data_IF_052156476342
#
_entry.id   IF_052156476342
#
_cell.length_a   1.000
_cell.length_b   1.000
_cell.length_c   1.000
_cell.angle_alpha   90.00
_cell.angle_beta   90.00
_cell.angle_gamma   90.00
#
_symmetry.space_group_name_H-M   'P 1'
#
loop_
_entity.id
_entity.type
_entity.pdbx_description
1 polymer ?
#
# COMPACT_ATOMS: atom_id res chain seq x y z
N UNK A 1 -58.60 -15.94 15.42
CA UNK A 1 -59.13 -16.49 15.63
C UNK A 1 -59.81 -17.64 13.70
N UNK A 2 -59.65 -18.55 14.27
CA UNK A 2 -60.50 -19.57 13.26
C UNK A 2 -60.60 -19.25 11.45
N UNK A 3 -60.74 -20.19 10.63
CA UNK A 3 -60.54 -21.32 10.72
C UNK A 3 -60.87 -21.67 9.20
N UNK A 4 -59.76 -22.73 8.72
CA UNK A 4 -60.74 -24.48 7.62
C UNK A 4 -61.12 -24.27 6.32
N UNK A 5 -60.31 -25.44 5.89
CA UNK A 5 -60.57 -25.68 4.65
C UNK A 5 -62.60 -26.50 4.71
N UNK A 6 -62.89 -26.55 3.58
CA UNK A 6 -62.99 -28.18 3.44
C UNK A 6 -62.76 -28.62 1.60
N UNK A 7 -62.43 -30.17 1.50
CA UNK A 7 -62.50 -30.46 0.16
C UNK A 7 -63.99 -31.15 -0.07
N UNK A 8 -63.84 -31.20 -1.24
CA UNK A 8 -64.82 -32.86 -1.71
C UNK A 8 -64.89 -32.64 -3.04
N UNK A 9 -65.44 -33.36 -4.08
CA UNK A 9 -64.78 -34.80 -4.49
C UNK A 9 -65.63 -34.89 -6.06
N UNK A 10 -65.37 -36.65 -6.00
CA UNK A 10 -66.24 -36.93 -7.60
C UNK A 10 -66.37 -36.16 -9.08
N UNK A 11 -66.42 -36.85 -9.99
CA UNK A 11 -66.19 -38.29 -10.20
C UNK A 11 -65.91 -38.36 -11.87
N UNK A 12 -65.58 -40.04 -12.03
CA UNK A 12 -65.98 -40.53 -13.15
C UNK A 12 -65.18 -40.35 -14.46
N UNK A 13 -64.97 -41.46 -15.81
CA UNK A 13 -64.77 -42.50 -16.14
C UNK A 13 -64.35 -42.71 -17.08
N UNK A 14 -63.20 -43.85 -16.84
CA UNK A 14 -62.84 -45.16 -17.92
C UNK A 14 -62.35 -44.61 -19.49
N UNK A 15 -61.37 -44.97 -19.60
CA UNK A 15 -61.37 -46.47 -20.94
C UNK A 15 -59.89 -47.19 -20.58
N UNK A 16 -59.86 -48.75 -20.76
CA UNK A 16 -58.75 -49.32 -20.65
C UNK A 16 -58.39 -49.69 -22.17
N UNK A 17 -57.08 -50.03 -22.63
CA UNK A 17 -57.00 -51.06 -22.82
C UNK A 17 -55.30 -50.66 -24.03
N UNK A 18 -54.25 -50.82 -24.89
CA UNK A 18 -53.83 -52.55 -24.42
C UNK A 18 -52.14 -52.60 -24.10
N UNK A 19 -51.50 -53.24 -24.09
CA UNK A 19 -49.99 -54.13 -23.70
C UNK A 19 -49.93 -55.31 -25.09
N UNK A 20 -49.15 -54.92 -25.41
CA UNK A 20 -47.58 -56.49 -25.13
C UNK A 20 -46.06 -56.32 -24.56
N UNK A 21 -45.95 -57.20 -23.76
CA UNK A 21 -44.53 -57.54 -23.66
C UNK A 21 -43.96 -58.34 -24.49
N UNK A 22 -42.79 -59.13 -24.69
CA UNK A 22 -41.91 -59.19 -23.67
C UNK A 22 -39.91 -58.96 -24.17
N UNK A 23 -39.21 -58.18 -22.95
CA UNK A 23 -38.02 -59.85 -22.64
C UNK A 23 -37.24 -58.93 -22.18
N UNK A 24 -36.49 -59.38 -20.86
CA UNK A 24 -35.80 -58.76 -20.10
C UNK A 24 -33.97 -58.78 -20.42
N UNK A 25 -33.47 -57.92 -19.38
CA UNK A 25 -31.81 -58.20 -19.10
C UNK A 25 -31.66 -57.69 -17.95
N UNK A 26 -30.29 -58.15 -16.67
CA UNK A 26 -30.38 -57.63 -15.83
C UNK A 26 -29.09 -56.85 -15.75
N UNK A 27 -28.61 -55.56 -14.71
CA UNK A 27 -27.73 -55.18 -14.11
C UNK A 27 -26.97 -53.49 -15.01
N UNK A 28 -26.49 -53.10 -14.23
CA UNK A 28 -26.46 -52.63 -12.76
C UNK A 28 -26.66 -51.20 -11.75
N UNK A 29 -26.67 -50.70 -11.01
CA UNK A 29 -27.16 -49.25 -10.57
C UNK A 29 -26.32 -48.45 -11.15
N UNK A 30 -26.95 -46.61 -10.87
CA UNK A 30 -26.90 -45.63 -11.01
C UNK A 30 -25.07 -45.10 -9.97
N UNK A 31 -24.25 -45.06 -10.77
CA UNK A 31 -22.91 -44.00 -10.44
C UNK A 31 -23.26 -42.76 -10.35
N UNK A 32 -23.09 -42.53 -9.03
CA UNK A 32 -22.94 -40.83 -8.55
C UNK A 32 -22.40 -39.47 -9.94
N UNK A 33 -23.20 -38.90 -10.44
CA UNK A 33 -22.60 -38.05 -11.81
C UNK A 33 -21.92 -36.44 -10.91
N UNK A 34 -20.77 -36.33 -10.76
CA UNK A 34 -20.21 -35.49 -10.08
C UNK A 34 -20.49 -33.83 -11.66
N UNK A 35 -21.40 -33.26 -11.29
CA UNK A 35 -20.96 -32.12 -12.48
C UNK A 35 -19.71 -30.95 -12.28
N UNK A 36 -19.36 -31.77 -12.92
CA UNK A 36 -17.75 -30.18 -12.80
C UNK A 36 -17.34 -30.54 -14.49
N UNK A 37 -17.67 -29.31 -15.33
CA UNK A 37 -16.74 -29.63 -16.94
C UNK A 37 -15.24 -28.92 -16.50
N UNK A 38 -14.57 -29.26 -17.32
CA UNK A 38 -12.96 -29.15 -17.37
C UNK A 38 -12.76 -27.71 -17.10
N UNK A 39 -12.01 -27.87 -15.94
CA UNK A 39 -11.11 -26.26 -15.41
C UNK A 39 -10.14 -26.13 -16.32
N UNK A 40 -10.35 -24.85 -17.39
CA UNK A 40 -9.25 -24.20 -18.13
C UNK A 40 -8.02 -23.92 -17.53
N UNK A 41 -7.08 -24.42 -17.55
CA UNK A 41 -5.92 -24.08 -16.83
C UNK A 41 -5.53 -22.52 -17.13
N UNK A 42 -5.20 -21.53 -16.36
CA UNK A 42 -4.85 -20.13 -16.88
C UNK A 42 -3.26 -20.21 -17.21
N UNK A 43 -2.79 -19.68 -18.39
CA UNK A 43 -1.38 -19.52 -18.49
C UNK A 43 -0.57 -19.15 -17.59
N UNK A 44 -1.01 -18.22 -16.54
CA UNK A 44 0.33 -18.30 -14.83
C UNK A 44 0.02 -19.67 -14.38
N UNK A 45 -0.79 -20.30 -13.99
CA UNK A 45 -1.12 -21.51 -13.63
C UNK A 45 -0.51 -22.81 -13.90
N UNK A 46 -0.49 -22.78 -15.36
CA UNK A 46 -0.16 -24.11 -16.14
C UNK A 46 1.52 -23.97 -16.02
N UNK A 47 2.16 -24.89 -15.49
CA UNK A 47 3.23 -24.95 -15.62
C UNK A 47 4.07 -24.55 -14.06
N UNK A 48 3.41 -24.00 -13.19
CA UNK A 48 4.03 -23.87 -11.72
C UNK A 48 4.04 -24.96 -11.11
N UNK A 49 4.91 -25.11 -10.24
CA UNK A 49 5.72 -26.42 -9.36
C UNK A 49 4.67 -26.77 -8.21
N UNK A 50 3.71 -25.86 -8.46
CA UNK A 50 2.44 -26.14 -6.96
C UNK A 50 1.09 -26.53 -8.30
N UNK A 51 1.00 -26.41 -9.27
CA UNK A 51 0.25 -26.20 -10.38
C UNK A 51 -1.44 -27.12 -10.23
N UNK A 52 -1.31 -28.45 -9.36
CA UNK A 52 -2.42 -29.06 -8.78
C UNK A 52 -3.12 -28.28 -7.70
N UNK A 53 -1.82 -28.36 -6.82
CA UNK A 53 -2.75 -27.21 -5.39
C UNK A 53 -3.19 -26.46 -5.99
N UNK A 54 -2.63 -25.40 -6.85
CA UNK A 54 -3.30 -24.00 -7.34
C UNK A 54 -4.71 -24.39 -8.09
N UNK A 55 -4.72 -25.25 -9.10
CA UNK A 55 -6.03 -25.90 -9.57
C UNK A 55 -7.12 -26.14 -8.19
N UNK A 56 -6.97 -27.03 -7.57
CA UNK A 56 -7.42 -27.95 -6.35
C UNK A 56 -8.34 -26.69 -5.93
N UNK A 57 -7.38 -25.23 -5.61
CA UNK A 57 -8.19 -23.57 -4.84
C UNK A 57 -9.36 -23.43 -5.25
N UNK A 58 -8.58 -22.64 -6.73
CA UNK A 58 -9.06 -22.43 -7.84
C UNK A 58 -10.42 -23.14 -7.67
N UNK A 59 -10.54 -24.91 -7.39
CA UNK A 59 -11.93 -25.26 -7.79
C UNK A 59 -12.86 -25.40 -6.51
N UNK A 60 -11.88 -25.33 -5.38
CA UNK A 60 -12.51 -25.24 -4.00
C UNK A 60 -12.94 -24.05 -3.99
N UNK A 61 -12.63 -22.80 -4.21
CA UNK A 61 -12.82 -21.34 -4.21
C UNK A 61 -13.76 -20.77 -5.12
N UNK A 62 -13.89 -21.16 -6.55
CA UNK A 62 -14.29 -20.45 -7.66
C UNK A 62 -13.50 -19.50 -7.91
N UNK A 63 -12.64 -18.92 -7.33
CA UNK A 63 -11.50 -17.81 -7.59
C UNK A 63 -10.55 -17.89 -9.28
N UNK A 64 -10.92 -16.82 -9.65
CA UNK A 64 -9.66 -17.19 -10.70
C UNK A 64 -8.61 -16.29 -10.16
N UNK A 65 -7.65 -16.90 -10.97
CA UNK A 65 -6.14 -16.73 -10.89
C UNK A 65 -5.54 -15.91 -12.60
N UNK A 66 -4.71 -15.33 -12.39
CA UNK A 66 -4.33 -14.88 -13.37
C UNK A 66 -2.99 -14.25 -13.00
N UNK A 67 -1.62 -13.97 -14.04
CA UNK A 67 -0.50 -14.08 -13.91
C UNK A 67 -0.11 -12.48 -14.79
N UNK A 68 0.19 -11.69 -14.67
CA UNK A 68 0.47 -10.35 -15.29
C UNK A 68 1.91 -9.86 -14.53
N UNK A 69 2.41 -9.12 -15.51
CA UNK A 69 3.43 -8.11 -14.97
C UNK A 69 4.70 -8.52 -13.95
N UNK A 70 4.69 -9.85 -13.76
CA UNK A 70 5.25 -10.22 -12.40
C UNK A 70 4.22 -10.38 -11.26
N UNK A 71 2.84 -10.89 -11.07
CA UNK A 71 2.38 -10.37 -10.06
C UNK A 71 1.03 -12.01 -10.48
N UNK A 72 1.13 -12.80 -9.57
CA UNK A 72 0.10 -14.04 -9.40
C UNK A 72 -1.13 -13.21 -8.77
N UNK A 73 -2.52 -13.18 -9.52
CA UNK A 73 -3.59 -12.39 -8.87
C UNK A 73 -4.57 -13.77 -8.44
N UNK A 74 -5.24 -13.62 -7.41
CA UNK A 74 -6.17 -14.53 -6.93
C UNK A 74 -6.86 -13.94 -6.25
N UNK A 75 -8.74 -14.17 -7.33
CA UNK A 75 -9.52 -12.88 -6.89
C UNK A 75 -10.07 -12.06 -8.41
N UNK A 76 -10.75 -11.09 -8.40
CA UNK A 76 -11.67 -11.23 -7.24
C UNK A 76 -12.80 -12.02 -6.79
N UNK A 77 -13.64 -11.83 -5.96
CA UNK A 77 -14.81 -13.10 -5.73
C UNK A 77 -15.31 -13.50 -6.87
N UNK A 78 -16.23 -14.60 -7.03
CA UNK A 78 -17.24 -15.37 -7.92
C UNK A 78 -18.33 -14.39 -8.06
N UNK A 79 -18.69 -13.63 -9.26
CA UNK A 79 -19.94 -13.24 -8.93
C UNK A 79 -19.94 -11.50 -8.26
N UNK A 80 -18.37 -10.83 -7.97
CA UNK A 80 -18.51 -9.61 -7.81
C UNK A 80 -18.41 -8.51 -8.27
N UNK A 81 -20.01 -8.11 -8.18
CA UNK A 81 -20.29 -6.98 -9.46
C UNK A 81 -19.90 -5.58 -8.66
N UNK A 82 -19.61 -5.69 -8.03
CA UNK A 82 -18.98 -4.22 -6.85
C UNK A 82 -17.64 -3.69 -7.19
N UNK A 83 -17.73 -2.07 -6.86
CA UNK A 83 -16.61 -1.65 -7.05
C UNK A 83 -15.31 -2.54 -6.18
N UNK A 84 -14.29 -1.62 -6.42
CA UNK A 84 -12.81 -2.23 -5.37
C UNK A 84 -13.18 -2.12 -3.91
N UNK A 85 -12.51 -2.86 -3.69
CA UNK A 85 -12.92 -1.95 -2.11
C UNK A 85 -12.38 -0.55 -1.49
N UNK A 86 -12.40 -0.17 -0.29
CA UNK A 86 -11.70 1.02 -0.22
C UNK A 86 -10.79 1.23 0.17
N UNK A 87 -9.81 2.09 0.24
CA UNK A 87 -8.52 2.41 0.72
C UNK A 87 -8.54 1.56 2.16
N UNK A 88 -7.28 1.16 2.96
CA UNK A 88 -6.94 0.30 4.14
C UNK A 88 -7.84 -1.46 4.29
N UNK A 89 -8.48 -1.34 3.11
CA UNK A 89 -8.58 -2.85 2.87
C UNK A 89 -7.62 -4.11 2.71
N UNK A 90 -6.19 -3.09 2.59
CA UNK A 90 -5.19 -3.48 2.11
C UNK A 90 -4.36 -4.52 3.17
N UNK A 91 -3.33 -5.54 3.32
CA UNK A 91 -2.26 -6.13 4.27
C UNK A 91 -1.18 -6.08 3.00
N UNK A 92 -0.24 -5.81 3.92
CA UNK A 92 1.24 -6.32 2.94
C UNK A 92 1.81 -7.63 3.53
N UNK A 93 2.26 -8.73 3.08
CA UNK A 93 2.93 -9.36 3.90
C UNK A 93 3.93 -9.65 3.27
N UNK A 94 4.62 -9.85 4.04
CA UNK A 94 6.40 -10.21 4.01
C UNK A 94 6.82 -11.20 4.81
N UNK A 95 8.27 -11.75 4.46
CA UNK A 95 8.96 -12.34 4.94
C UNK A 95 8.29 -13.92 4.59
N UNK A 96 7.74 -13.87 3.48
CA UNK A 96 7.32 -15.20 2.77
C UNK A 96 8.17 -15.96 2.20
N UNK A 97 8.46 -17.52 2.71
CA UNK A 97 9.80 -18.14 2.15
C UNK A 97 9.24 -18.45 0.33
N UNK A 98 10.49 -18.52 -0.40
CA UNK A 98 10.33 -18.31 -1.59
C UNK A 98 9.90 -19.09 -2.61
N UNK A 99 8.79 -20.11 -1.89
CA UNK A 99 8.60 -21.69 -1.94
C UNK A 99 7.29 -21.48 -1.40
N UNK A 100 6.58 -20.85 -0.86
CA UNK A 100 5.48 -20.77 0.11
C UNK A 100 4.75 -19.77 -1.03
N UNK A 101 2.91 -20.18 -1.74
CA UNK A 101 2.72 -19.35 -2.62
C UNK A 101 0.89 -19.98 -2.49
N UNK A 102 0.04 -19.24 -2.97
CA UNK A 102 -1.37 -18.93 -2.58
C UNK A 102 -1.92 -20.52 -2.11
N UNK A 103 -1.46 -21.64 -2.27
CA UNK A 103 -2.00 -22.60 -1.96
C UNK A 103 -1.88 -22.48 -0.18
N UNK A 104 -1.07 -22.20 -0.41
CA UNK A 104 -0.70 -22.61 1.68
C UNK A 104 -1.19 -20.75 1.81
N UNK A 105 -0.94 -19.68 1.71
CA UNK A 105 -1.43 -18.37 1.91
C UNK A 105 -2.43 -18.02 2.00
N UNK A 106 -3.37 -18.81 0.91
CA UNK A 106 -4.63 -18.70 0.96
C UNK A 106 -5.44 -18.90 2.13
N UNK A 107 -5.31 -19.95 2.57
CA UNK A 107 -6.00 -20.90 3.61
C UNK A 107 -5.58 -19.84 4.65
N UNK A 108 -4.31 -19.32 5.11
CA UNK A 108 -3.87 -18.46 6.28
C UNK A 108 -4.91 -17.54 6.32
N UNK A 109 -4.95 -16.67 5.34
CA UNK A 109 -5.28 -15.15 5.22
C UNK A 109 -7.26 -15.03 5.38
N UNK A 110 -7.91 -16.30 4.36
CA UNK A 110 -9.31 -16.88 4.70
C UNK A 110 -9.76 -16.85 5.68
N UNK A 111 -9.01 -17.30 6.62
CA UNK A 111 -9.49 -17.45 8.29
C UNK A 111 -10.02 -16.35 8.67
N UNK A 112 -9.31 -15.74 8.23
CA UNK A 112 -9.49 -13.67 9.00
C UNK A 112 -10.72 -13.12 8.52
N UNK A 113 -11.03 -13.27 7.42
CA UNK A 113 -12.02 -12.86 6.85
C UNK A 113 -12.32 -12.74 5.16
N UNK A 114 -13.30 -12.85 4.08
CA UNK A 114 -13.16 -13.04 3.04
C UNK A 114 -12.22 -11.91 1.95
N UNK A 115 -11.31 -12.74 1.06
CA UNK A 115 -10.53 -11.71 0.37
C UNK A 115 -11.00 -11.14 -0.74
N UNK A 116 -11.05 -9.76 -1.08
CA UNK A 116 -11.29 -9.73 -2.40
C UNK A 116 -10.22 -10.01 -3.31
N UNK A 117 -8.91 -9.79 -3.21
CA UNK A 117 -7.84 -10.18 -4.13
C UNK A 117 -6.33 -10.03 -3.25
N UNK A 118 -5.50 -11.57 -3.44
CA UNK A 118 -4.19 -11.57 -2.97
C UNK A 118 -3.30 -11.36 -4.40
N UNK A 119 -2.06 -10.74 -4.27
CA UNK A 119 -0.92 -10.25 -5.38
C UNK A 119 0.34 -10.74 -4.72
N UNK A 120 0.32 -12.27 -5.14
CA UNK A 120 1.88 -12.67 -5.07
C UNK A 120 2.75 -12.18 -5.84
N UNK A 121 3.81 -11.56 -5.36
CA UNK A 121 4.89 -10.62 -6.56
C UNK A 121 5.96 -12.33 -6.76
N UNK A 122 6.13 -12.24 -8.41
CA UNK A 122 6.23 -13.14 -8.79
C UNK A 122 7.67 -12.80 -9.55
N UNK A 123 8.58 -13.43 -9.96
CA UNK A 123 9.94 -13.25 -10.42
C UNK A 123 10.08 -14.29 -11.66
N UNK A 124 10.87 -13.91 -12.34
CA UNK A 124 10.72 -14.46 -13.70
C UNK A 124 11.36 -16.03 -14.21
N UNK A 125 11.87 -16.02 -12.84
CA UNK A 125 12.65 -17.71 -12.73
C UNK A 125 11.53 -18.27 -11.84
N UNK A 126 10.03 -18.23 -11.98
CA UNK A 126 8.70 -18.84 -11.03
C UNK A 126 8.27 -18.64 -9.65
N UNK A 127 10.01 -18.26 -8.93
CA UNK A 127 9.68 -18.07 -7.78
C UNK A 127 9.19 -16.81 -7.11
N UNK A 128 8.17 -16.60 -6.20
CA UNK A 128 8.01 -15.43 -5.46
C UNK A 128 9.27 -14.76 -5.03
N UNK A 129 8.62 -13.49 -4.51
CA UNK A 129 9.41 -12.57 -4.34
C UNK A 129 9.79 -11.99 -3.04
N UNK A 130 9.49 -13.22 -1.70
CA UNK A 130 9.38 -13.08 -0.44
C UNK A 130 8.44 -12.12 0.09
N UNK A 131 7.59 -11.15 -1.08
CA UNK A 131 6.14 -10.71 -0.15
C UNK A 131 4.97 -10.63 -1.08
N UNK A 132 3.78 -10.78 -0.51
CA UNK A 132 2.41 -10.53 -1.33
C UNK A 132 1.71 -9.33 -1.01
N UNK A 133 0.98 -8.91 -1.30
CA UNK A 133 -0.35 -7.84 -1.26
C UNK A 133 -2.09 -8.93 -0.84
N UNK A 134 -2.55 -8.51 0.30
CA UNK A 134 -3.77 -8.98 0.51
C UNK A 134 -4.89 -7.98 0.53
N UNK A 135 -6.26 -7.86 -0.13
CA UNK A 135 -6.75 -7.01 -0.11
C UNK A 135 -7.99 -7.46 0.14
N UNK A 136 -8.83 -7.59 1.38
CA UNK A 136 -9.91 -8.31 1.98
C UNK A 136 -11.27 -7.35 1.05
N UNK A 137 -12.40 -7.90 1.54
CA UNK A 137 -13.88 -7.36 0.89
C UNK A 137 -14.05 -5.80 2.12
N UNK A 138 -13.60 -6.00 3.33
CA UNK A 138 -13.63 -4.96 4.40
C UNK A 138 -12.70 -4.07 5.21
N UNK A 139 -12.69 -3.16 5.61
CA UNK A 139 -11.44 -2.42 6.03
C UNK A 139 -11.11 -3.34 7.73
N UNK A 140 -12.63 -3.57 8.45
CA UNK A 140 -12.21 -4.17 9.65
C UNK A 140 -11.20 -5.30 9.79
N UNK A 141 -11.67 -6.37 8.63
CA UNK A 141 -10.74 -7.34 8.02
C UNK A 141 -9.03 -7.51 8.19
N UNK A 142 -8.88 -6.49 7.31
CA UNK A 142 -7.35 -6.22 7.33
C UNK A 142 -6.88 -5.63 8.30
N UNK A 143 -7.69 -4.78 9.36
CA UNK A 143 -7.31 -4.40 10.90
C UNK A 143 -6.45 -5.89 11.65
N UNK A 144 -7.66 -6.88 11.28
CA UNK A 144 -7.60 -8.28 12.25
C UNK A 144 -6.75 -9.15 11.72
N UNK A 145 -6.35 -9.19 10.34
CA UNK A 145 -5.00 -9.76 9.58
C UNK A 145 -3.64 -9.39 10.37
N UNK A 146 -3.59 -7.78 10.78
CA UNK A 146 -2.59 -7.14 10.70
C UNK A 146 -2.66 -7.86 12.37
N UNK A 147 -3.36 -7.91 13.27
CA UNK A 147 -3.37 -8.42 14.04
C UNK A 147 -3.02 -9.76 14.75
N UNK A 148 -4.00 -10.69 13.94
CA UNK A 148 -3.74 -11.51 13.89
C UNK A 148 -2.58 -12.90 13.57
N UNK A 149 -2.25 -12.20 12.41
CA UNK A 149 -1.86 -12.97 11.52
C UNK A 149 -0.27 -12.46 11.66
N UNK A 150 -0.22 -11.47 12.20
CA UNK A 150 1.62 -11.11 12.15
C UNK A 150 2.40 -11.71 13.13
N UNK A 151 3.58 -12.29 12.80
CA UNK A 151 4.63 -13.42 13.48
C UNK A 151 3.52 -14.90 13.25
N UNK A 152 2.76 -15.48 12.10
CA UNK A 152 2.27 -16.50 12.09
C UNK A 152 3.43 -17.09 11.04
N UNK A 153 3.29 -18.21 11.91
CA UNK A 153 3.94 -19.47 11.04
C UNK A 153 3.37 -20.23 10.46
N UNK A 154 3.98 -19.88 9.40
CA UNK A 154 3.69 -20.52 7.87
C UNK A 154 3.74 -22.24 8.08
N UNK A 155 5.31 -21.98 8.27
CA UNK A 155 5.82 -23.48 8.27
C UNK A 155 6.66 -23.20 9.41
N UNK A 156 7.38 -24.17 10.05
CA UNK A 156 8.33 -24.36 11.49
C UNK A 156 9.26 -23.43 10.93
N UNK A 157 9.62 -22.58 11.76
CA UNK A 157 10.32 -21.59 12.08
C UNK A 157 10.21 -20.67 10.80
N UNK A 158 9.46 -20.07 10.39
CA UNK A 158 9.20 -19.36 9.26
C UNK A 158 7.62 -18.30 9.48
N UNK A 159 8.02 -17.41 10.37
CA UNK A 159 7.22 -16.49 10.26
C UNK A 159 6.69 -15.42 9.53
N UNK A 160 6.05 -14.79 9.00
CA UNK A 160 5.24 -14.29 8.10
C UNK A 160 5.21 -12.77 8.94
N UNK A 161 5.78 -12.04 8.41
CA UNK A 161 5.58 -10.27 8.69
C UNK A 161 4.43 -9.59 7.90
N UNK A 162 3.43 -9.82 8.88
CA UNK A 162 1.80 -8.91 8.44
C UNK A 162 1.92 -7.51 8.83
N UNK A 163 1.82 -6.44 7.71
CA UNK A 163 1.51 -5.16 8.26
C UNK A 163 0.19 -4.21 7.47
N UNK A 164 -0.22 -3.05 8.10
CA UNK A 164 -1.12 -2.04 7.51
C UNK A 164 -0.36 -1.45 5.53
N UNK A 165 -1.23 -2.38 4.23
CA UNK A 165 -0.53 -1.83 3.48
C UNK A 165 -0.44 -0.27 3.29
N UNK A 166 0.51 0.26 2.62
CA UNK A 166 0.45 1.81 2.72
C UNK A 166 0.06 1.94 1.06
N UNK A 167 -0.76 2.30 0.69
CA UNK A 167 -1.55 3.08 -0.91
C UNK A 167 -0.91 4.07 -1.19
N UNK A 168 0.40 4.40 -1.50
CA UNK A 168 1.14 5.24 -2.01
C UNK A 168 0.59 6.09 -3.49
N UNK A 169 -0.31 6.62 -2.68
CA UNK A 169 -1.06 7.45 -4.61
C UNK A 169 -0.79 8.69 -4.63
N UNK A 170 0.20 8.97 -3.76
CA UNK A 170 0.35 10.21 -3.59
C UNK A 170 1.46 10.83 -3.84
N UNK A 171 1.84 11.68 -5.26
CA UNK A 171 3.39 12.04 -5.19
C UNK A 171 3.75 13.85 -4.98
N UNK A 172 4.91 14.17 -4.33
CA UNK A 172 5.57 15.12 -4.58
C UNK A 172 5.83 15.77 -5.56
N UNK A 173 5.70 17.20 -6.22
CA UNK A 173 6.24 17.73 -7.62
C UNK A 173 6.69 18.90 -7.07
N UNK A 174 7.97 18.75 -7.00
CA UNK A 174 8.89 20.37 -6.83
C UNK A 174 9.09 20.83 -7.80
N UNK A 175 9.21 22.31 -7.97
CA UNK A 175 9.77 22.89 -8.82
C UNK A 175 9.10 24.09 -9.74
N UNK A 176 7.65 24.21 -8.65
CA UNK A 176 6.34 24.55 -9.43
C UNK A 176 6.39 26.26 -9.39
N UNK A 177 6.41 26.96 -10.59
CA UNK A 177 6.51 28.49 -10.16
C UNK A 177 4.83 28.78 -9.12
N UNK A 178 5.67 29.51 -8.44
CA UNK A 178 5.15 29.70 -6.43
C UNK A 178 3.58 31.00 -6.96
N UNK A 179 3.52 31.25 -8.02
CA UNK A 179 2.34 32.09 -8.66
C UNK A 179 0.76 31.28 -8.80
N UNK A 180 1.42 30.19 -9.06
CA UNK A 180 0.41 29.10 -9.05
C UNK A 180 -0.03 28.37 -8.28
N UNK A 181 -1.57 28.19 -8.52
CA UNK A 181 -2.84 27.83 -7.24
C UNK A 181 -3.22 26.77 -7.71
N UNK A 182 -3.65 25.89 -6.48
CA UNK A 182 -4.06 24.42 -6.74
C UNK A 182 -5.19 23.88 -7.97
N UNK A 183 -5.71 24.65 -8.25
CA UNK A 183 -6.49 24.33 -9.65
C UNK A 183 -5.74 24.74 -10.77
N UNK A 184 -4.52 25.68 -10.94
CA UNK A 184 -4.17 25.90 -12.23
C UNK A 184 -3.30 24.28 -12.35
N UNK A 185 -2.81 23.80 -10.81
CA UNK A 185 -1.74 22.67 -10.81
C UNK A 185 -3.07 21.53 -10.96
N UNK A 186 -3.86 21.50 -10.92
CA UNK A 186 -4.41 20.22 -11.17
C UNK A 186 -4.91 20.74 -12.81
N UNK A 187 -5.36 21.32 -12.99
CA UNK A 187 -5.19 21.63 -14.70
C UNK A 187 -4.19 21.05 -15.22
N UNK A 188 -3.19 21.32 -15.02
CA UNK A 188 -1.75 21.05 -15.74
C UNK A 188 -1.35 19.74 -15.63
N UNK A 189 -1.32 18.98 -14.66
CA UNK A 189 -0.74 17.87 -14.29
C UNK A 189 -2.00 16.84 -14.67
N UNK A 190 -2.98 17.29 -14.63
CA UNK A 190 -4.62 15.98 -15.69
C UNK A 190 -4.03 16.46 -17.32
N UNK A 191 -3.47 17.31 -17.56
CA UNK A 191 -3.01 17.06 -19.23
C UNK A 191 -2.33 15.90 -19.05
N UNK A 192 -1.42 15.60 -18.23
CA UNK A 192 -0.04 15.11 -18.96
C UNK A 192 -0.37 13.55 -17.95
N UNK A 193 -1.24 13.71 -17.55
CA UNK A 193 -1.00 12.27 -16.18
C UNK A 193 -2.40 11.85 -15.77
N UNK A 194 -2.81 10.76 -16.03
CA UNK A 194 -4.21 10.08 -15.92
C UNK A 194 -4.81 9.88 -14.61
N UNK A 195 -6.08 9.89 -14.16
CA UNK A 195 -6.58 9.34 -12.76
C UNK A 195 -6.01 10.51 -11.15
N UNK A 196 -5.76 12.15 -11.45
CA UNK A 196 -5.77 12.37 -10.67
C UNK A 196 -7.38 13.00 -9.67
N UNK A 197 -7.33 12.69 -8.71
CA UNK A 197 -7.74 13.07 -7.88
C UNK A 197 -7.85 13.94 -7.24
N UNK A 198 -6.84 14.84 -6.72
CA UNK A 198 -6.38 16.10 -6.11
C UNK A 198 -5.11 16.72 -6.17
N UNK A 199 -5.34 18.13 -5.97
CA UNK A 199 -3.99 19.03 -5.74
C UNK A 199 -3.95 19.23 -4.56
N UNK A 200 -2.75 19.15 -3.40
CA UNK A 200 -2.75 20.09 -2.27
C UNK A 200 -1.84 20.60 -2.37
N UNK A 201 -1.81 22.19 -1.93
CA UNK A 201 -0.90 23.32 -2.20
C UNK A 201 -0.28 23.86 -0.52
N UNK A 202 0.74 24.20 -0.41
CA UNK A 202 1.02 24.58 0.78
C UNK A 202 1.06 26.21 0.74
N UNK A 203 0.56 27.25 1.15
CA UNK A 203 0.87 28.52 0.87
C UNK A 203 2.17 28.59 1.80
N UNK A 204 3.27 29.50 1.03
CA UNK A 204 4.28 30.44 1.73
C UNK A 204 3.94 31.20 3.08
N UNK A 205 4.25 30.71 4.18
CA UNK A 205 4.47 31.53 5.47
C UNK A 205 5.05 33.08 5.21
N UNK A 206 5.82 32.84 4.16
CA UNK A 206 6.51 34.73 4.13
C UNK A 206 5.17 35.19 3.48
N UNK A 207 4.59 34.38 2.37
CA UNK A 207 3.90 35.28 1.72
C UNK A 207 2.66 34.62 1.33
N UNK A 208 1.29 35.12 1.90
CA UNK A 208 0.17 33.68 1.67
C UNK A 208 -0.29 33.97 0.26
N UNK A 209 0.37 34.98 -0.61
CA UNK A 209 -0.32 34.74 -1.66
C UNK A 209 0.79 33.87 -2.80
N UNK A 210 1.86 33.72 -2.42
CA UNK A 210 2.33 32.34 -3.14
C UNK A 210 2.70 30.85 -2.32
N UNK A 211 2.59 30.15 -3.44
CA UNK A 211 2.77 28.48 -3.15
C UNK A 211 3.99 28.42 -2.14
N UNK A 212 4.83 27.20 -1.43
CA UNK A 212 6.13 26.71 -1.31
C UNK A 212 6.70 26.57 -2.30
N UNK A 213 6.34 26.46 -4.13
CA UNK A 213 7.46 25.86 -5.03
C UNK A 213 7.51 24.58 -5.35
N UNK A 214 5.95 23.74 -5.07
CA UNK A 214 5.98 22.58 -4.50
C UNK A 214 4.33 22.39 -4.19
N UNK A 215 3.77 20.98 -4.82
CA UNK A 215 2.40 20.56 -4.49
C UNK A 215 2.70 19.03 -4.08
N UNK A 216 1.50 18.53 -3.94
CA UNK A 216 0.93 17.07 -3.91
C UNK A 216 0.26 16.73 -4.32
N UNK A 217 0.33 15.42 -5.20
CA UNK A 217 -0.85 15.10 -6.11
C UNK A 217 -1.45 13.44 -5.98
N UNK A 218 -2.62 13.48 -5.34
CA UNK A 218 -3.53 12.48 -5.36
C UNK A 218 -3.68 11.96 -6.48
N UNK A 219 -3.61 10.56 -6.73
CA UNK A 219 -4.24 9.49 -7.74
C UNK A 219 -5.24 8.73 -6.90
N UNK A 220 -6.01 8.27 -7.97
CA UNK A 220 -6.99 7.14 -7.67
C UNK A 220 -6.81 5.65 -7.27
N UNK A 221 -5.34 5.35 -7.95
CA UNK A 221 -4.81 4.66 -7.65
C UNK A 221 -3.33 4.49 -7.46
N UNK A 222 -2.66 3.27 -6.80
CA UNK A 222 -1.10 3.55 -6.83
C UNK A 222 -0.65 3.00 -8.39
N UNK A 223 -2.00 2.47 -8.99
CA UNK A 223 -0.97 2.40 -10.47
C UNK A 223 -0.98 3.57 -11.27
N UNK A 224 -1.99 4.37 -11.33
CA UNK A 224 -2.22 5.74 -11.72
C UNK A 224 -0.90 7.00 -11.27
N UNK A 225 -0.80 6.74 -9.95
CA UNK A 225 0.41 7.13 -9.23
C UNK A 225 2.10 6.92 -9.61
N UNK A 226 1.97 5.44 -9.97
CA UNK A 226 3.18 5.09 -10.53
C UNK A 226 3.57 5.56 -11.96
N UNK A 227 2.26 5.53 -12.54
CA UNK A 227 2.49 5.78 -14.06
C UNK A 227 3.12 7.64 -14.09
N UNK A 228 1.99 7.88 -13.49
CA UNK A 228 2.31 9.54 -13.41
C UNK A 228 3.94 9.51 -12.51
N UNK A 229 4.32 9.24 -12.10
CA UNK A 229 5.63 9.23 -11.79
C UNK A 229 6.50 9.14 -12.46
N UNK A 230 6.62 8.02 -13.38
CA UNK A 230 7.27 7.83 -14.35
C UNK A 230 7.46 8.45 -15.56
N UNK A 231 5.69 9.06 -16.07
CA UNK A 231 5.76 10.17 -17.03
C UNK A 231 6.49 11.29 -16.85
N UNK A 232 6.11 11.93 -15.54
CA UNK A 232 7.08 13.42 -15.38
C UNK A 232 8.05 13.07 -14.88
N UNK A 233 8.67 11.99 -14.67
CA UNK A 233 10.37 11.94 -14.64
C UNK A 233 11.06 13.43 -15.12
N UNK A 234 12.26 14.00 -14.53
CA UNK A 234 12.96 14.65 -14.98
C UNK A 234 13.36 14.56 -16.35
N UNK A 235 13.39 15.70 -17.32
CA UNK A 235 14.11 15.84 -18.50
C UNK A 235 12.94 15.35 -19.45
N UNK A 236 11.92 14.44 -19.27
CA UNK A 236 10.63 14.64 -20.35
C UNK A 236 9.50 15.31 -20.56
N UNK A 237 9.18 15.93 -18.99
CA UNK A 237 8.00 17.04 -19.41
C UNK A 237 8.35 18.07 -18.45
N UNK A 238 8.07 19.44 -18.96
CA UNK A 238 8.37 20.91 -18.00
C UNK A 238 6.33 20.84 -17.74
N UNK A 239 6.49 21.75 -16.48
CA UNK A 239 5.38 22.07 -15.93
C UNK A 239 5.20 23.56 -16.34
N UNK A 240 4.66 24.54 -17.02
CA UNK A 240 4.90 25.61 -18.10
C UNK A 240 6.51 26.36 -17.89
N UNK A 241 6.99 25.51 -18.87
CA UNK A 241 8.37 25.53 -18.99
C UNK A 241 9.57 25.26 -18.35
N UNK A 242 8.72 24.76 -16.58
CA UNK A 242 9.68 24.82 -15.84
C UNK A 242 10.35 23.14 -15.36
N UNK A 243 11.41 22.72 -15.20
CA UNK A 243 11.74 21.75 -14.91
C UNK A 243 11.19 21.27 -13.40
N UNK A 244 10.44 20.16 -13.39
CA UNK A 244 10.01 19.60 -12.61
C UNK A 244 10.58 18.43 -11.11
N UNK A 245 10.62 18.51 -10.47
CA UNK A 245 10.95 17.65 -9.82
C UNK A 245 9.76 15.87 -9.14
N UNK A 246 9.78 15.23 -9.41
CA UNK A 246 8.80 13.96 -9.10
C UNK A 246 9.24 13.06 -8.03
N UNK A 247 8.64 13.12 -7.05
CA UNK A 247 8.85 11.60 -5.85
C UNK A 247 7.52 11.61 -5.61
N UNK A 248 7.74 10.44 -4.67
CA UNK A 248 7.15 9.84 -3.95
C UNK A 248 6.74 10.56 -2.74
N UNK A 249 5.28 10.74 -2.55
CA UNK A 249 4.77 11.93 -1.22
C UNK A 249 5.26 10.65 0.10
N UNK A 250 5.43 11.31 1.15
CA UNK A 250 5.92 10.48 2.36
C UNK A 250 4.41 10.03 2.73
N UNK A 251 4.02 8.88 2.78
CA UNK A 251 2.38 8.32 3.08
C UNK A 251 2.04 9.11 4.03
N UNK A 252 1.14 9.38 4.53
CA UNK A 252 0.42 9.98 5.70
C UNK A 252 0.06 8.15 6.43
N UNK A 253 0.30 8.46 7.60
CA UNK A 253 0.34 7.96 8.53
C UNK A 253 -1.30 7.28 8.70
N UNK A 254 -2.12 6.72 8.11
CA UNK A 254 -3.59 5.78 9.01
C UNK A 254 -3.40 5.84 10.03
N UNK A 255 -4.62 6.19 10.93
CA UNK A 255 -4.27 6.16 12.41
C UNK A 255 -5.75 5.43 12.91
N UNK A 256 -5.85 4.42 13.83
CA UNK A 256 -6.78 3.86 14.09
C UNK A 256 -8.11 5.00 14.43
N UNK A 257 -9.22 5.06 13.89
CA UNK A 257 -10.32 5.56 14.64
C UNK A 257 -10.62 5.53 16.18
N UNK A 258 -10.75 4.36 16.71
CA UNK A 258 -10.49 4.14 17.98
C UNK A 258 -9.62 5.05 18.95
N UNK A 259 -8.37 5.14 18.26
CA UNK A 259 -7.19 6.04 18.64
C UNK A 259 -7.37 7.41 18.21
N UNK A 260 -7.87 8.01 17.31
CA UNK A 260 -7.91 9.40 17.04
C UNK A 260 -9.59 9.61 17.50
N UNK A 261 -10.83 9.18 18.58
CA UNK A 261 -11.56 9.28 19.22
C UNK A 261 -10.86 9.49 20.61
N UNK A 262 -9.75 9.73 20.98
CA UNK A 262 -9.31 10.03 22.34
C UNK A 262 -7.89 11.48 21.97
N UNK A 263 -8.40 11.74 21.19
CA UNK A 263 -7.03 12.83 20.76
C UNK A 263 -7.66 14.06 20.88
N UNK A 264 -7.15 14.54 22.21
CA UNK A 264 -7.57 16.04 22.58
C UNK A 264 -7.29 17.48 22.32
N UNK A 265 -6.13 17.12 20.95
CA UNK A 265 -5.12 18.13 20.73
C UNK A 265 -5.56 18.02 18.97
N UNK A 266 -6.17 19.78 18.65
CA UNK A 266 -5.97 20.29 17.37
C UNK A 266 -4.84 20.73 16.70
N UNK A 267 -3.93 20.07 15.70
CA UNK A 267 -3.44 20.67 14.82
C UNK A 267 -3.95 22.18 14.13
N UNK A 268 -3.40 22.74 14.01
CA UNK A 268 -3.90 24.40 12.91
C UNK A 268 -3.10 24.66 12.84
N UNK A 269 -2.91 24.92 11.00
CA UNK A 269 -2.18 25.58 10.16
C UNK A 269 -2.71 26.42 9.82
N UNK A 270 -1.31 26.80 8.32
CA UNK A 270 -1.86 28.33 7.60
C UNK A 270 -1.83 29.50 8.95
N UNK A 271 -1.07 29.66 10.10
CA UNK A 271 -1.01 30.67 10.74
C UNK A 271 -0.17 31.29 10.09
N UNK A 272 0.35 32.91 10.59
CA UNK A 272 0.91 33.83 10.31
C UNK A 272 2.07 33.27 11.11
N UNK A 273 3.33 33.88 10.61
CA UNK A 273 4.70 34.27 11.06
C UNK A 273 4.32 34.55 12.45
N UNK A 274 3.87 35.94 12.51
CA UNK A 274 3.96 37.20 13.44
C UNK A 274 2.51 36.25 15.22
N UNK A 275 1.92 35.63 14.53
CA UNK A 275 0.46 34.81 15.40
C UNK A 275 1.04 34.60 16.68
N UNK A 276 0.71 34.95 18.20
CA UNK A 276 1.18 34.22 19.13
C UNK A 276 0.63 33.12 19.42
N UNK A 277 1.08 32.60 20.78
CA UNK A 277 0.93 31.22 21.28
C UNK A 277 -0.28 31.87 22.60
N UNK A 278 -0.62 33.25 22.52
CA UNK A 278 -1.44 33.55 23.62
C UNK A 278 -2.42 34.38 23.03
N UNK A 279 -2.46 34.78 21.74
CA UNK A 279 -3.37 35.04 20.43
C UNK A 279 -4.30 33.43 19.93
N UNK A 280 -3.69 32.50 19.65
CA UNK A 280 -4.26 31.43 19.85
C UNK A 280 -4.80 30.79 21.44
N UNK A 281 -4.25 31.17 22.05
CA UNK A 281 -4.39 30.53 23.44
C UNK A 281 -6.22 31.32 23.96
N UNK A 282 -6.73 32.44 23.41
CA UNK A 282 -7.90 33.40 23.72
C UNK A 282 -8.52 33.36 22.57
N UNK A 283 -8.02 32.64 21.28
CA UNK A 283 -8.82 32.20 20.09
C UNK A 283 -9.73 31.02 20.39
N UNK A 284 -9.17 29.93 20.85
CA UNK A 284 -9.48 28.35 21.39
C UNK A 284 -9.85 28.63 22.13
N UNK A 285 -9.82 29.26 23.14
CA UNK A 285 -10.41 29.58 24.68
C UNK A 285 -11.92 30.42 24.67
N UNK A 286 -12.20 30.76 23.11
CA UNK A 286 -13.46 31.84 23.91
C UNK A 286 -14.62 31.51 23.95
N UNK A 287 -15.12 29.63 24.04
CA UNK A 287 -16.29 29.70 24.31
C UNK A 287 -16.00 28.50 25.58
N UNK A 288 -15.18 28.21 26.40
CA UNK A 288 -14.83 27.91 27.44
C UNK A 288 -13.59 28.52 28.25
N UNK A 289 -13.85 29.00 29.50
CA UNK A 289 -12.29 29.49 29.80
C UNK A 289 -11.78 28.65 30.41
N UNK A 290 -10.71 28.64 29.99
CA UNK A 290 -9.41 27.52 30.78
C UNK A 290 -9.82 26.24 30.02
N UNK A 291 -10.45 25.89 28.96
CA UNK A 291 -10.44 24.39 28.42
C UNK A 291 -8.83 24.23 27.64
N UNK A 292 -8.24 25.39 27.14
CA UNK A 292 -7.14 25.05 26.03
C UNK A 292 -5.80 25.33 27.71
N UNK A 293 -5.15 23.89 27.84
CA UNK A 293 -4.35 23.86 28.88
C UNK A 293 -2.59 24.09 28.36
N UNK A 294 -2.59 24.10 26.80
CA UNK A 294 -1.45 24.36 26.45
C UNK A 294 -1.46 24.68 24.89
N UNK A 295 -0.75 25.62 24.18
CA UNK A 295 -0.60 26.01 22.67
C UNK A 295 1.34 25.66 22.75
N UNK A 296 1.61 24.91 21.56
CA UNK A 296 2.79 25.45 21.20
C UNK A 296 2.70 25.81 19.59
N UNK A 297 3.11 26.33 19.20
CA UNK A 297 3.27 27.07 17.79
C UNK A 297 4.80 26.82 17.10
N UNK A 298 4.51 26.55 16.04
CA UNK A 298 6.33 25.90 15.16
C UNK A 298 5.93 26.67 14.09
N UNK A 299 6.55 27.97 13.82
CA UNK A 299 6.64 28.41 12.25
C UNK A 299 5.17 29.09 12.16
N UNK A 300 4.31 28.10 11.11
CA UNK A 300 3.35 28.57 10.34
C UNK A 300 1.98 27.45 10.90
N UNK A 301 2.13 26.90 11.72
CA UNK A 301 1.63 25.83 12.29
C UNK A 301 1.53 25.67 13.94
N UNK A 302 0.76 25.25 14.52
CA UNK A 302 0.41 25.21 16.20
C UNK A 302 -0.23 23.86 16.41
N UNK A 303 -0.35 23.51 17.73
CA UNK A 303 -0.78 22.32 18.29
C UNK A 303 -1.38 22.95 19.31
N UNK A 304 -2.79 22.77 19.36
CA UNK A 304 -3.70 23.13 21.04
C UNK A 304 -4.04 22.30 22.10
N UNK A 305 -3.50 21.91 23.08
CA UNK A 305 -3.95 20.98 23.69
C UNK A 305 -5.50 21.50 24.45
N UNK A 306 -6.29 20.70 24.30
CA UNK A 306 -7.54 20.68 25.31
C UNK A 306 -7.86 19.74 26.33
N UNK A 307 -7.81 20.24 27.37
CA UNK A 307 -8.45 19.60 28.62
C UNK A 307 -9.54 18.41 28.43
N UNK A 308 -10.48 18.79 27.75
CA UNK A 308 -11.52 17.75 27.19
C UNK A 308 -11.71 17.70 25.93
N UNK A 309 -12.10 16.06 24.91
CA UNK A 309 -11.98 16.33 23.49
C UNK A 309 -13.49 17.08 23.30
N UNK A 310 -14.28 17.39 23.75
CA UNK A 310 -15.63 17.92 23.36
C UNK A 310 -14.86 19.24 23.15
N UNK A 311 -14.53 19.69 24.09
CA UNK A 311 -14.09 21.85 23.62
C UNK A 311 -13.43 21.66 22.38
N UNK A 312 -12.31 20.11 22.33
CA UNK A 312 -11.33 20.63 20.98
C UNK A 312 -12.66 20.30 19.38
N UNK A 313 -13.27 19.38 19.58
CA UNK A 313 -14.50 19.41 18.57
C UNK A 313 -15.08 20.94 18.21
N UNK A 314 -15.61 21.24 19.35
CA UNK A 314 -16.43 23.08 19.16
C UNK A 314 -15.58 23.62 18.66
N UNK A 315 -14.31 23.94 19.28
CA UNK A 315 -13.52 24.85 18.88
C UNK A 315 -12.85 23.88 17.39
N UNK A 316 -12.85 23.11 17.01
CA UNK A 316 -12.12 23.16 15.53
C UNK A 316 -13.47 23.04 14.51
N UNK A 317 -14.87 22.74 14.75
CA UNK A 317 -16.06 23.25 13.96
C UNK A 317 -16.29 24.76 13.72
N UNK A 318 -15.77 25.32 14.94
CA UNK A 318 -16.33 27.10 14.96
C UNK A 318 -15.06 27.69 14.11
N UNK A 319 -13.73 26.77 14.64
CA UNK A 319 -12.37 27.79 14.01
C UNK A 319 -12.23 27.40 12.54
N UNK A 320 -12.04 25.93 11.98
CA UNK A 320 -12.08 25.54 10.93
C UNK A 320 -12.60 26.29 9.89
N UNK A 321 -11.65 27.05 9.04
CA UNK A 321 -11.87 27.79 8.00
C UNK A 321 -11.89 29.32 8.42
N UNK A 322 -11.97 29.74 9.25
CA UNK A 322 -12.02 31.08 10.00
C UNK A 322 -10.97 32.10 9.98
N UNK A 323 -10.71 33.48 9.74
CA UNK A 323 -9.64 34.65 9.41
C UNK A 323 -9.18 34.82 11.29
N UNK A 324 -7.75 34.69 11.33
CA UNK A 324 -6.95 34.72 11.99
C UNK A 324 -6.07 35.27 12.11
N UNK A 325 -6.02 36.54 12.45
CA UNK A 325 -4.88 38.17 11.77
C UNK A 325 -4.13 38.04 10.51
N UNK A 326 -5.81 38.18 9.54
CA UNK A 326 -5.73 37.85 7.82
C UNK A 326 -5.16 36.67 7.66
N UNK A 327 -5.12 35.71 8.08
CA UNK A 327 -4.67 34.44 7.46
C UNK A 327 -5.94 33.60 7.92
N UNK A 328 -6.49 32.72 6.80
CA UNK A 328 -7.82 31.94 6.65
C UNK A 328 -7.18 30.44 7.57
N UNK A 329 -7.45 30.10 8.70
CA UNK A 329 -6.88 28.99 9.62
C UNK A 329 -7.31 27.23 8.97
N UNK A 330 -6.39 26.24 9.15
CA UNK A 330 -7.35 25.31 8.71
C UNK A 330 -6.78 24.31 10.35
N UNK A 331 -8.01 23.79 10.75
CA UNK A 331 -8.07 23.23 12.37
C UNK A 331 -8.42 21.61 11.97
N UNK A 332 -7.63 20.45 12.27
CA UNK A 332 -8.21 19.68 12.01
C UNK A 332 -7.57 18.76 13.41
N UNK A 333 -8.21 17.64 14.03
CA UNK A 333 -7.19 16.84 15.24
C UNK A 333 -5.80 16.44 14.78
N UNK A 334 -5.04 16.31 15.55
CA UNK A 334 -3.20 15.55 15.76
C UNK A 334 -3.64 14.85 15.41
N UNK A 335 -3.23 13.99 13.85
CA UNK A 335 -2.72 12.85 14.25
C UNK A 335 -1.59 12.30 15.25
N UNK A 336 -2.17 11.33 16.43
CA UNK A 336 -1.65 11.26 17.63
C UNK A 336 -0.04 10.19 16.65
N UNK A 337 1.51 10.73 17.33
CA UNK A 337 2.68 10.23 17.03
C UNK A 337 2.97 9.56 17.78
N UNK A 338 2.83 7.63 17.49
CA UNK A 338 4.17 7.22 18.61
C UNK A 338 5.41 7.21 18.41
N UNK A 339 5.54 8.03 19.99
CA UNK A 339 7.06 8.48 20.22
C UNK A 339 7.81 7.10 19.62
N UNK A 340 8.22 6.19 19.74
CA UNK A 340 9.03 5.19 19.38
C UNK A 340 9.18 5.22 17.69
N UNK A 341 7.84 5.31 17.14
CA UNK A 341 7.89 4.84 15.76
C UNK A 341 8.73 6.41 15.46
N UNK A 342 8.27 7.78 15.61
CA UNK A 342 8.73 9.23 15.41
C UNK A 342 10.50 9.22 15.78
N UNK A 343 10.65 8.36 16.31
CA UNK A 343 11.94 8.27 17.04
C UNK A 343 13.07 7.35 16.41
N UNK A 344 12.45 6.33 15.77
CA UNK A 344 13.28 5.15 14.61
C UNK A 344 12.95 6.05 13.21
N UNK A 345 11.80 6.60 12.87
CA UNK A 345 12.10 7.17 11.87
C UNK A 345 13.23 8.81 11.26
N UNK A 346 12.91 9.73 12.43
CA UNK A 346 14.26 10.70 12.28
C UNK A 346 15.72 9.78 12.41
N UNK A 347 15.83 8.58 12.92
CA UNK A 347 16.99 8.18 12.60
C UNK A 347 17.61 7.56 11.31
N UNK A 348 16.19 6.60 10.29
CA UNK A 348 16.45 6.53 9.39
C UNK A 348 16.80 7.80 8.18
N UNK A 349 16.18 8.76 8.66
CA UNK A 349 16.43 9.95 7.74
C UNK A 349 17.75 11.02 8.16
N UNK A 350 18.46 10.62 9.28
CA UNK A 350 19.33 10.86 9.64
C UNK A 350 21.27 9.62 9.05
N UNK A 351 20.05 9.07 8.67
CA UNK A 351 21.33 7.58 8.29
C UNK A 351 22.59 7.89 7.23
N UNK A 352 22.50 8.60 6.55
CA UNK A 352 23.47 9.49 5.28
C UNK A 352 24.22 9.60 5.55
N UNK A 353 24.81 10.24 6.68
CA UNK A 353 25.83 10.57 6.87
C UNK A 353 26.62 10.14 8.34
N UNK A 354 28.11 9.50 8.50
CA UNK A 354 28.63 9.89 8.88
C UNK A 354 29.68 8.13 9.10
N UNK A 355 31.19 8.37 8.74
CA UNK A 355 31.67 7.65 8.51
C UNK A 355 32.66 6.29 9.80
N UNK A 356 32.98 4.98 9.32
CA UNK A 356 33.32 4.29 10.61
C UNK A 356 34.29 4.46 11.60
N UNK A 357 33.72 3.83 12.60
CA UNK A 357 34.92 3.36 13.77
C UNK A 357 34.10 2.34 14.48
N UNK A 358 35.15 1.31 14.52
CA UNK A 358 34.83 0.11 15.47
C UNK A 358 35.05 -0.33 16.79
N UNK A 359 34.16 -1.20 16.82
CA UNK A 359 34.13 -2.23 18.11
C UNK A 359 33.10 -2.90 18.14
N UNK A 360 32.93 -4.58 18.57
CA UNK A 360 31.60 -5.86 18.73
C UNK A 360 31.08 -5.74 19.54
N UNK A 361 30.05 -6.71 18.91
CA UNK A 361 29.13 -7.46 19.98
C UNK A 361 27.62 -7.09 20.56
N UNK A 362 26.74 -8.21 20.64
CA UNK A 362 25.89 -8.39 19.40
C UNK A 362 24.51 -7.77 19.65
N UNK A 363 23.54 -7.54 19.21
CA UNK A 363 22.13 -7.37 19.29
C UNK A 363 21.30 -7.79 17.91
N UNK A 364 20.09 -8.21 18.29
CA UNK A 364 19.20 -8.62 17.45
C UNK A 364 18.55 -7.64 16.79
N UNK A 365 18.69 -8.20 15.28
CA UNK A 365 18.42 -7.54 14.16
C UNK A 365 17.24 -7.08 13.81
N UNK A 366 16.05 -6.25 14.31
CA UNK A 366 15.27 -5.73 13.61
C UNK A 366 15.10 -4.96 12.11
N UNK A 367 14.75 -5.46 11.25
CA UNK A 367 14.80 -4.70 10.17
C UNK A 367 13.63 -3.92 9.56
N UNK A 368 14.05 -2.53 9.56
CA UNK A 368 12.81 -1.92 9.24
C UNK A 368 13.15 -1.83 7.78
N UNK A 369 11.69 -2.73 6.91
CA UNK A 369 12.18 -2.43 5.23
C UNK A 369 11.59 -1.44 4.98
N UNK A 370 12.46 -0.41 4.43
CA UNK A 370 11.93 0.94 3.80
C UNK A 370 12.49 0.58 2.20
N UNK A 371 11.56 0.24 1.49
CA UNK A 371 11.83 -0.50 -0.40
C UNK A 371 10.09 -0.41 -0.74
N UNK A 372 10.44 1.15 -1.22
CA UNK A 372 9.39 0.88 -2.47
C UNK A 372 9.45 -0.43 -3.64
N UNK A 373 8.74 -1.55 -3.57
CA UNK A 373 9.25 -2.74 -4.27
C UNK A 373 8.55 -2.30 -5.52
N UNK A 374 8.01 -1.41 -6.40
CA UNK A 374 7.52 -0.85 -7.54
C UNK A 374 8.28 -1.03 -8.60
N UNK A 375 9.46 -0.41 -8.11
CA UNK A 375 10.17 0.22 -8.88
C UNK A 375 10.97 -0.87 -9.61
N UNK A 376 11.30 -1.65 -9.32
CA UNK A 376 12.14 -3.10 -9.68
C UNK A 376 11.49 -3.92 -10.75
N UNK A 377 10.28 -4.18 -10.45
CA UNK A 377 9.52 -5.37 -11.10
C UNK A 377 8.69 -5.35 -12.19
N UNK A 378 8.48 -4.26 -12.73
CA UNK A 378 7.72 -4.25 -14.03
C UNK A 378 8.49 -3.90 -15.10
N UNK A 379 9.87 -3.86 -15.34
CA UNK A 379 10.87 -4.00 -16.76
C UNK A 379 12.01 -4.45 -16.89
N UNK A 380 11.61 -5.90 -17.32
CA UNK A 380 12.46 -6.77 -18.08
C UNK A 380 13.64 -6.04 -18.41
N UNK A 381 14.64 -5.64 -17.90
CA UNK A 381 16.32 -5.37 -18.70
C UNK A 381 17.14 -6.07 -18.16
N UNK A 382 17.42 -6.29 -19.47
CA UNK A 382 18.87 -7.04 -18.58
C UNK A 382 20.27 -6.66 -17.78
N UNK A 383 20.52 -7.69 -17.03
CA UNK A 383 21.64 -7.02 -15.98
C UNK A 383 22.57 -5.56 -16.70
N UNK A 384 22.90 -5.21 -16.11
CA UNK A 384 23.65 -4.37 -16.55
C UNK A 384 23.73 -2.89 -17.24
N UNK A 385 22.84 -1.67 -16.94
CA UNK A 385 23.93 -0.70 -17.05
C UNK A 385 23.04 0.70 -16.61
N UNK A 386 22.88 0.81 -15.20
CA UNK A 386 22.60 2.27 -14.66
C UNK A 386 24.02 2.38 -13.17
N UNK A 387 24.72 2.97 -13.33
CA UNK A 387 25.78 2.49 -12.05
C UNK A 387 25.93 4.32 -11.49
N UNK A 388 25.33 4.08 -9.90
CA UNK A 388 25.54 5.58 -9.01
C UNK A 388 25.96 4.87 -7.67
N UNK A 389 26.64 5.37 -6.65
CA UNK A 389 27.83 4.90 -6.39
C UNK A 389 27.58 4.43 -4.96
N UNK A 390 27.37 2.92 -4.70
CA UNK A 390 27.68 2.20 -3.52
C UNK A 390 27.72 0.83 -3.90
N UNK A 391 28.81 0.24 -4.56
CA UNK A 391 29.20 -0.89 -4.83
C UNK A 391 29.91 -2.19 -4.02
N UNK A 392 29.82 -2.11 -2.56
CA UNK A 392 30.23 -2.71 -1.72
C UNK A 392 29.96 -3.38 -0.71
N UNK A 393 28.97 -4.25 -0.70
CA UNK A 393 28.53 -5.40 0.15
C UNK A 393 28.26 -7.50 -0.26
N UNK A 394 28.63 -7.42 -1.84
CA UNK A 394 28.84 -8.57 -1.67
C UNK A 394 29.73 -9.19 -2.58
N UNK A 395 30.95 -9.41 -2.48
CA UNK A 395 31.56 -11.18 -2.98
C UNK A 395 32.24 -11.24 -1.80
N UNK A 396 31.96 -12.99 -1.72
CA UNK A 396 32.89 -13.91 -0.99
C UNK A 396 33.02 -14.18 0.74
N UNK A 397 31.80 -15.40 0.59
CA UNK A 397 32.18 -16.22 2.12
C UNK A 397 32.33 -17.72 1.01
N UNK A 398 33.09 -18.56 0.48
CA UNK A 398 33.39 -19.86 0.24
C UNK A 398 34.41 -20.64 0.48
N UNK A 399 34.75 -21.59 0.95
CA UNK A 399 35.66 -21.93 2.34
C UNK A 399 37.51 -21.89 1.85
N UNK A 400 38.17 -21.78 2.98
CA UNK A 400 39.87 -21.64 2.98
C UNK A 400 39.98 -22.66 2.54
N UNK A 401 41.22 -22.54 1.83
CA UNK A 401 42.75 -24.03 1.56
C UNK A 401 43.88 -22.47 1.94
N UNK A 402 44.84 -23.04 3.03
CA UNK A 402 45.81 -22.96 3.17
C UNK A 402 46.81 -23.10 1.75
N UNK A 403 47.86 -22.59 1.29
CA UNK A 403 48.85 -22.45 1.29
C UNK A 403 49.92 -20.73 0.92
N UNK A 404 50.89 -20.60 2.05
CA UNK A 404 51.70 -20.14 1.92
C UNK A 404 52.18 -19.26 0.75
N UNK A 405 53.05 -18.11 0.59
CA UNK A 405 53.95 -17.47 -0.03
C UNK A 405 54.10 -16.18 -0.33
N UNK A 406 55.27 -15.46 0.07
CA UNK A 406 55.49 -13.80 -0.02
C UNK A 406 55.48 -13.31 -1.55
N UNK A 407 55.42 -12.44 -1.97
CA UNK A 407 56.09 -11.03 -2.30
C UNK A 407 56.05 -10.22 -2.94
N UNK A 408 56.29 -8.52 -2.96
CA UNK A 408 55.91 -6.97 -2.81
C UNK A 408 56.56 -6.26 -4.25
N UNK A 409 55.87 -5.73 -5.07
CA UNK A 409 55.34 -5.35 -6.26
C UNK A 409 56.48 -4.44 -7.39
N UNK A 410 55.85 -3.74 -8.35
CA UNK A 410 56.66 -3.56 -9.51
C UNK A 410 55.58 -2.68 -10.23
N UNK A 411 55.37 -1.40 -10.03
CA UNK A 411 55.18 -0.18 -11.46
C UNK A 411 55.83 -0.06 -12.27
N UNK A 412 54.99 0.02 -13.53
CA UNK A 412 55.74 1.36 -14.24
C UNK A 412 54.37 1.84 -15.50
N UNK A 413 54.63 3.16 -15.69
CA UNK A 413 53.85 3.76 -16.16
C UNK A 413 54.26 3.82 -17.84
N UNK A 414 53.18 3.68 -18.71
CA UNK A 414 53.19 4.21 -20.32
C UNK A 414 52.12 4.39 -21.04
N UNK A 415 51.05 5.15 -20.94
CA UNK A 415 50.56 5.96 -22.14
C UNK A 415 51.28 6.04 -23.18
N UNK A 416 51.06 6.59 -24.52
CA UNK A 416 50.32 6.95 -25.03
C UNK A 416 49.50 6.27 -26.32
N UNK A 417 48.60 7.06 -26.95
CA UNK A 417 48.30 7.19 -29.07
C UNK A 417 47.57 6.61 -29.22
N UNK A 418 45.86 7.13 -29.36
CA UNK A 418 45.68 6.85 -30.68
C UNK A 418 44.00 6.64 -31.44
N UNK A 419 43.22 7.54 -31.23
CA UNK A 419 42.29 7.52 -32.48
C UNK A 419 42.07 6.96 -33.48
N UNK A 420 41.11 6.45 -33.49
CA UNK A 420 39.97 6.99 -34.93
C UNK A 420 38.69 5.37 -35.22
N UNK A 421 37.67 6.85 -35.02
CA UNK A 421 36.67 6.65 -35.79
C UNK A 421 35.72 4.98 -36.04
N UNK A 422 34.95 4.69 -35.29
CA UNK A 422 33.23 4.62 -36.23
C UNK A 422 32.17 4.74 -35.78
#
# INVERSE_FOLDING_TARGET
MTAEDPASSSSSSSAMSNIPAPSGSIAPGPSHHSPHGPITVPEGVSGAPNEAALVSLMGRTGYGMVQENGQRKYGPPPGWDSASPPRGCEIFVGKIPRDVYEDELVPVFESVGQIYEMRLMMDFDGKNRGYAFVMYTQKHQAKRAVRELNNYEVRPGRLLGVCCSVDNCRLFIGGIPKTKKREEILEEVSKVTEGVLDVIVYASAADKMKNRGFAFVEYESHRAAAMARRKLMPGRIQLWGHQIAVDWAEPEIDVDEDVMETVKILYVRNLMMETSEETLRQVFGQWNQGCVERVKKIRDYAFVHFSSRDDAVVAMDHLNGTEVEGSCIEVTLAKPVDKEQYTRYQKASKGGATAATAAPEPVQQNYVYQCDPYTLTYYGYPYNTLIGPNRDYFIKGGPMIQTNGKSIPSFSLATPFTLLIQ
#
